data_IF_327733872940
#
_entry.id   IF_327733872940
#
_cell.length_a   1.000
_cell.length_b   1.000
_cell.length_c   1.000
_cell.angle_alpha   90.00
_cell.angle_beta   90.00
_cell.angle_gamma   90.00
#
_symmetry.space_group_name_H-M   'P 1'
#
loop_
_entity.id
_entity.type
_entity.pdbx_description
1 polymer ?
#
# COMPACT_ATOMS: atom_id res chain seq x y z
N UNK A 1 21.14 13.97 -2.36
CA UNK A 1 20.15 13.07 -3.84
C UNK A 1 18.68 13.98 -2.97
N UNK A 2 18.11 14.90 -4.04
CA UNK A 2 17.05 15.42 -3.37
C UNK A 2 15.92 14.50 -2.73
N UNK A 3 15.22 14.67 -1.43
CA UNK A 3 14.15 13.68 -0.87
C UNK A 3 12.81 14.23 -1.61
N UNK A 4 12.40 13.07 -2.50
CA UNK A 4 11.44 12.86 -2.92
C UNK A 4 9.79 12.78 -2.63
N UNK A 5 10.04 12.64 -1.34
CA UNK A 5 8.91 13.00 -0.31
C UNK A 5 8.00 11.62 -0.35
N UNK A 6 8.27 10.64 -1.07
CA UNK A 6 6.98 9.86 -1.22
C UNK A 6 6.54 9.27 0.52
N UNK A 7 5.17 8.84 1.06
CA UNK A 7 5.05 8.17 1.91
C UNK A 7 5.68 7.26 1.80
N UNK A 8 6.52 6.49 2.10
CA UNK A 8 7.07 4.94 2.00
C UNK A 8 6.64 4.29 3.76
N UNK A 9 6.13 3.15 2.84
CA UNK A 9 6.06 1.54 4.08
C UNK A 9 7.13 0.88 4.33
N UNK A 10 8.41 1.14 5.02
CA UNK A 10 8.82 -0.02 5.04
C UNK A 10 8.99 -1.54 6.35
N UNK A 11 9.53 -2.47 5.97
CA UNK A 11 9.19 -3.72 6.58
C UNK A 11 10.34 -4.55 6.48
N UNK A 12 10.83 -4.49 7.81
CA UNK A 12 12.33 -4.92 8.33
C UNK A 12 12.32 -6.19 8.98
N UNK A 13 11.27 -6.48 9.02
CA UNK A 13 10.33 -7.84 9.61
C UNK A 13 10.84 -8.83 8.53
N UNK A 14 10.64 -9.95 8.92
CA UNK A 14 10.96 -11.97 8.28
C UNK A 14 9.72 -11.59 7.66
N UNK A 15 9.59 -12.08 6.20
CA UNK A 15 8.55 -11.90 5.76
C UNK A 15 7.64 -10.88 4.82
N UNK A 16 6.81 -11.38 3.42
CA UNK A 16 6.54 -10.10 3.03
C UNK A 16 5.26 -9.60 3.26
N UNK A 17 4.38 -8.30 3.29
CA UNK A 17 3.38 -7.74 3.45
C UNK A 17 2.39 -9.00 3.66
N UNK A 18 1.19 -8.64 4.84
CA UNK A 18 0.49 -9.27 4.73
C UNK A 18 -0.90 -8.79 3.77
N UNK A 19 -1.38 -10.25 3.60
CA UNK A 19 -3.17 -9.70 2.68
C UNK A 19 -3.71 -8.20 2.92
N UNK A 20 -4.01 -7.68 4.55
CA UNK A 20 -4.50 -6.69 4.60
C UNK A 20 -3.47 -5.60 4.79
N UNK A 21 -2.30 -5.55 4.16
CA UNK A 21 -1.65 -4.43 4.37
C UNK A 21 -1.48 -3.24 3.42
N UNK A 22 -1.46 -1.83 3.61
CA UNK A 22 -2.02 -0.77 3.23
C UNK A 22 -1.38 -0.32 1.80
N UNK A 23 -2.08 -0.61 0.84
CA UNK A 23 -1.44 -0.44 -0.47
C UNK A 23 -2.55 0.40 -1.69
N UNK A 24 -2.69 1.75 -1.00
CA UNK A 24 -3.79 2.73 -1.74
C UNK A 24 -3.37 3.18 -3.39
N UNK A 25 -2.17 3.43 -3.07
CA UNK A 25 -1.82 3.70 -4.68
C UNK A 25 -0.15 3.82 -4.93
N UNK A 26 0.55 2.08 -4.66
CA UNK A 26 1.75 2.37 -4.71
C UNK A 26 2.23 2.61 -6.07
N UNK A 27 3.13 3.38 -6.22
CA UNK A 27 3.88 3.60 -7.30
C UNK A 27 5.24 3.48 -7.45
N UNK A 28 5.75 2.71 -6.24
CA UNK A 28 6.97 2.16 -6.31
C UNK A 28 6.88 1.42 -5.27
N UNK A 29 7.47 -0.28 -6.00
CA UNK A 29 7.28 -1.18 -5.42
C UNK A 29 9.05 -2.10 -5.40
N UNK A 30 9.43 -2.65 -4.24
CA UNK A 30 10.44 -3.36 -4.18
C UNK A 30 10.14 -4.53 -2.77
N UNK A 31 10.18 -5.59 -3.53
CA UNK A 31 10.06 -6.78 -1.93
C UNK A 31 11.31 -8.05 -2.82
N UNK A 32 11.44 -9.09 -1.55
CA UNK A 32 12.22 -10.35 -1.94
C UNK A 32 11.62 -11.11 -1.57
N UNK A 33 12.10 -12.01 -1.48
CA UNK A 33 12.41 -13.77 -1.45
C UNK A 33 11.20 -14.66 -1.02
N UNK A 34 10.31 -14.52 -1.98
CA UNK A 34 9.12 -14.90 -2.15
C UNK A 34 8.91 -15.94 -3.36
N UNK A 35 9.34 -17.71 -3.83
CA UNK A 35 8.61 -17.92 -4.98
C UNK A 35 7.36 -16.86 -6.31
N UNK A 36 6.68 -17.05 -5.51
CA UNK A 36 5.27 -16.36 -5.72
C UNK A 36 4.60 -15.46 -5.07
N UNK A 37 3.41 -14.54 -6.69
CA UNK A 37 3.03 -13.33 -5.92
C UNK A 37 2.09 -13.59 -4.06
N UNK A 38 2.01 -12.39 -3.56
CA UNK A 38 1.52 -12.67 -2.47
C UNK A 38 1.08 -11.70 -2.02
N UNK A 39 0.58 -11.90 -0.50
CA UNK A 39 -0.07 -9.98 -0.21
C UNK A 39 -1.00 -9.47 -0.68
N UNK A 40 -0.58 -8.54 -1.17
CA UNK A 40 -2.22 -7.27 -1.27
C UNK A 40 -1.96 -7.49 -2.89
N UNK A 41 -1.07 -7.85 -3.44
CA UNK A 41 -1.35 -8.47 -5.09
C UNK A 41 -2.15 -9.18 -5.14
N UNK A 42 -2.42 -10.45 -4.08
CA UNK A 42 -3.14 -11.43 -4.70
C UNK A 42 -5.23 -10.88 -4.58
N UNK A 43 -4.92 -9.74 -3.82
CA UNK A 43 -6.69 -9.12 -3.63
C UNK A 43 -7.38 -9.05 -4.98
N UNK A 44 -8.39 -9.66 -5.32
CA UNK A 44 -9.50 -9.69 -6.67
C UNK A 44 -9.16 -7.98 -7.11
N UNK A 45 -9.50 -8.13 -8.37
CA UNK A 45 -9.00 -5.80 -8.43
C UNK A 45 -8.24 -5.22 -8.42
N UNK A 46 -7.17 -5.47 -7.10
CA UNK A 46 -5.79 -4.42 -7.13
C UNK A 46 -5.29 -4.15 -8.17
N UNK A 47 -5.09 -2.98 -8.08
CA UNK A 47 -4.13 -2.29 -9.53
C UNK A 47 -2.75 -1.55 -8.60
N UNK A 48 -1.57 -1.33 -9.43
CA UNK A 48 -0.55 -0.59 -9.31
C UNK A 48 -1.69 0.90 -9.43
N UNK A 49 -0.28 1.78 -9.21
CA UNK A 49 -0.91 3.18 -9.18
C UNK A 49 -0.51 3.38 -11.35
N UNK A 50 -1.36 4.00 -11.58
CA UNK A 50 -0.38 4.42 -13.24
C UNK A 50 1.03 4.72 -13.42
N UNK A 51 1.72 4.24 -13.92
CA UNK A 51 2.96 4.47 -13.85
C UNK A 51 3.93 4.02 -13.26
N UNK A 52 2.96 2.56 -12.51
CA UNK A 52 3.80 2.19 -11.60
C UNK A 52 5.60 1.27 -11.82
N UNK A 53 6.53 1.49 -10.68
CA UNK A 53 7.56 0.49 -11.16
C UNK A 53 7.59 -0.47 -10.23
N UNK A 54 7.19 -2.14 -10.13
CA UNK A 54 7.51 -2.91 -8.99
C UNK A 54 8.37 -3.54 -9.69
N UNK A 55 8.73 -4.24 -8.55
CA UNK A 55 10.00 -5.66 -8.82
C UNK A 55 10.19 -6.07 -7.20
N UNK A 56 10.15 -7.85 -7.66
CA UNK A 56 10.78 -8.44 -6.33
C UNK A 56 11.79 -9.80 -6.62
N UNK A 57 12.83 -9.69 -6.18
CA UNK A 57 13.78 -10.42 -6.22
C UNK A 57 13.38 -11.59 -5.67
N UNK A 58 13.69 -12.46 -6.40
CA UNK A 58 13.32 -13.84 -6.68
C UNK A 58 13.81 -14.46 -8.05
N UNK A 59 14.60 -15.89 -8.08
CA UNK A 59 15.42 -16.21 -8.93
C UNK A 59 14.50 -16.78 -10.46
N UNK A 60 13.49 -17.05 -10.01
CA UNK A 60 12.35 -17.15 -11.24
C UNK A 60 11.12 -16.44 -11.30
N UNK A 61 11.64 -14.90 -10.64
CA UNK A 61 10.54 -13.77 -10.79
C UNK A 61 9.76 -13.70 -11.82
N UNK A 62 10.38 -13.56 -13.66
CA UNK A 62 10.45 -13.36 -14.41
C UNK A 62 10.34 -14.92 -15.38
N UNK A 63 9.84 -15.97 -14.36
CA UNK A 63 10.11 -17.32 -15.88
C UNK A 63 8.83 -17.41 -16.53
N UNK A 64 7.98 -16.65 -15.71
CA UNK A 64 6.39 -16.90 -17.21
C UNK A 64 6.42 -15.36 -16.97
N UNK A 65 5.22 -14.94 -18.14
CA UNK A 65 4.53 -13.29 -18.60
C UNK A 65 3.51 -14.28 -18.76
N UNK A 66 3.03 -14.72 -18.67
CA UNK A 66 1.91 -15.65 -19.39
C UNK A 66 1.11 -15.72 -17.65
N UNK A 67 1.27 -15.67 -16.95
CA UNK A 67 0.63 -16.12 -15.59
C UNK A 67 0.17 -14.81 -14.70
N UNK A 68 -0.81 -15.14 -14.18
CA UNK A 68 -1.31 -13.89 -13.20
C UNK A 68 -0.87 -13.83 -11.52
N UNK A 69 -0.64 -15.38 -11.63
CA UNK A 69 -0.45 -15.93 -10.27
C UNK A 69 0.80 -16.72 -9.87
N UNK A 70 1.23 -16.90 -10.94
CA UNK A 70 2.86 -17.45 -10.55
C UNK A 70 4.08 -16.58 -11.11
N UNK A 71 4.59 -16.63 -10.30
CA UNK A 71 5.85 -15.92 -10.03
C UNK A 71 5.74 -14.44 -9.83
N UNK A 72 6.56 -13.01 -10.31
CA UNK A 72 6.31 -11.98 -9.84
C UNK A 72 6.09 -11.22 -11.01
N UNK A 73 6.98 -10.89 -11.74
CA UNK A 73 6.95 -10.38 -13.10
C UNK A 73 5.04 -10.41 -13.62
N UNK A 74 4.96 -11.82 -14.34
CA UNK A 74 3.83 -11.96 -15.14
C UNK A 74 2.56 -10.96 -13.97
N UNK A 75 2.32 -11.32 -12.57
CA UNK A 75 1.38 -11.09 -12.04
C UNK A 75 1.30 -9.25 -11.59
N UNK A 76 2.62 -8.92 -11.51
CA UNK A 76 2.64 -7.36 -11.51
C UNK A 76 2.37 -6.62 -12.59
N UNK A 77 2.23 -7.11 -13.51
CA UNK A 77 2.09 -6.45 -15.09
C UNK A 77 0.50 -6.52 -15.15
N UNK A 78 0.23 -7.81 -14.76
CA UNK A 78 -1.49 -7.82 -15.38
C UNK A 78 -2.31 -7.17 -14.09
N UNK A 79 -1.35 -6.77 -13.05
CA UNK A 79 -1.75 -5.61 -12.15
C UNK A 79 -1.57 -4.13 -12.50
N UNK A 80 -1.04 -3.85 -13.59
CA UNK A 80 -1.16 -2.22 -14.20
C UNK A 80 0.01 -1.58 -13.69
N UNK A 81 1.15 -2.49 -13.54
CA UNK A 81 2.86 -1.91 -13.45
C UNK A 81 3.27 -1.86 -14.43
N UNK A 82 3.70 -0.52 -14.67
CA UNK A 82 3.92 -0.06 -16.04
C UNK A 82 5.35 -0.45 -17.13
N UNK A 83 6.25 -0.77 -15.12
CA UNK A 83 7.32 -1.76 -15.42
C UNK A 83 7.79 -2.55 -14.60
N UNK A 84 8.63 -3.28 -14.66
CA UNK A 84 9.31 -4.80 -13.87
C UNK A 84 10.11 -5.50 -14.29
N UNK A 85 11.42 -5.82 -13.26
CA UNK A 85 12.78 -6.26 -13.42
C UNK A 85 12.34 -7.75 -12.82
N UNK A 86 13.27 -8.79 -13.80
CA UNK A 86 13.04 -10.06 -13.16
C UNK A 86 14.26 -11.10 -13.22
N UNK A 87 14.40 -12.46 -13.39
CA UNK A 87 14.90 -13.40 -13.54
C UNK A 87 14.16 -14.68 -14.68
N UNK A 88 14.49 -14.73 -15.33
CA UNK A 88 14.15 -16.02 -16.38
C UNK A 88 14.75 -17.35 -15.59
N UNK A 89 15.67 -17.49 -15.25
CA UNK A 89 16.36 -18.61 -14.31
C UNK A 89 17.12 -18.25 -13.45
N UNK A 90 17.57 -18.96 -12.57
CA UNK A 90 18.12 -19.15 -11.27
C UNK A 90 19.61 -18.21 -11.78
N UNK A 91 19.97 -16.48 -10.91
CA UNK A 91 20.73 -16.11 -11.54
C UNK A 91 21.53 -15.43 -10.25
N UNK A 92 21.95 -16.65 -9.68
CA UNK A 92 22.02 -16.25 -7.96
C UNK A 92 21.71 -14.56 -7.55
N UNK A 93 21.68 -14.19 -6.24
CA UNK A 93 21.41 -13.18 -5.54
C UNK A 93 21.74 -11.86 -6.27
N UNK A 94 23.55 -11.71 -5.94
CA UNK A 94 24.55 -11.07 -6.45
C UNK A 94 24.09 -10.73 -8.13
N UNK A 95 23.96 -11.17 -8.73
CA UNK A 95 23.58 -11.12 -10.31
C UNK A 95 22.05 -10.44 -10.60
N UNK A 96 21.47 -10.58 -9.56
CA UNK A 96 20.00 -9.57 -9.81
C UNK A 96 20.82 -8.14 -10.08
N UNK A 97 18.70 -7.33 -10.61
CA UNK A 97 18.97 -6.26 -10.59
C UNK A 97 18.91 -6.07 -8.98
N UNK A 98 19.99 -4.60 -8.58
CA UNK A 98 19.63 -4.04 -7.26
C UNK A 98 18.33 -3.06 -7.36
N UNK A 99 17.83 -2.98 -6.49
CA UNK A 99 16.41 -2.05 -6.71
C UNK A 99 17.00 -0.46 -5.78
N UNK A 100 17.46 -0.61 -5.19
CA UNK A 100 18.16 0.64 -4.82
C UNK A 100 18.42 1.50 -5.56
N UNK A 101 19.71 0.89 -6.42
CA UNK A 101 20.28 1.63 -7.54
C UNK A 101 19.03 1.85 -9.07
N UNK A 102 18.28 0.60 -8.91
CA UNK A 102 17.21 1.16 -10.19
C UNK A 102 16.48 2.42 -10.03
N UNK A 103 15.85 2.26 -8.30
CA UNK A 103 14.85 4.07 -8.56
C UNK A 103 15.73 4.98 -8.21
N UNK A 104 17.26 4.79 -7.75
CA UNK A 104 17.90 5.62 -7.81
C UNK A 104 18.56 6.18 -9.23
N UNK A 105 18.14 5.48 -10.18
CA UNK A 105 18.69 5.78 -11.40
C UNK A 105 17.47 6.71 -12.37
N UNK A 106 16.43 6.05 -11.83
CA UNK A 106 15.01 6.73 -12.26
C UNK A 106 14.61 8.11 -11.78
N UNK A 107 14.91 8.31 -10.41
CA UNK A 107 15.04 9.22 -9.82
C UNK A 107 15.66 10.33 -10.27
N UNK A 108 17.07 10.36 -10.54
CA UNK A 108 18.14 11.49 -11.16
C UNK A 108 17.99 11.40 -12.72
N UNK A 109 16.57 10.63 -13.09
CA UNK A 109 16.25 10.81 -14.70
C UNK A 109 16.28 10.15 -16.13
N UNK A 110 17.14 9.37 -15.22
CA UNK A 110 17.40 7.99 -16.29
C UNK A 110 15.97 7.35 -17.06
N UNK A 111 16.20 7.32 -18.18
CA UNK A 111 14.96 6.57 -18.63
C UNK A 111 14.93 5.26 -18.22
N UNK A 112 13.90 4.25 -18.33
CA UNK A 112 14.02 2.85 -17.75
C UNK A 112 15.36 2.10 -18.23
N UNK A 113 15.61 2.25 -19.02
CA UNK A 113 16.29 1.34 -19.91
C UNK A 113 17.76 1.44 -19.64
N UNK A 114 18.38 2.79 -19.35
CA UNK A 114 19.35 3.21 -18.53
C UNK A 114 19.27 2.72 -17.45
N UNK A 115 18.46 3.08 -15.99
CA UNK A 115 17.83 2.74 -14.63
C UNK A 115 18.41 1.40 -14.49
N UNK A 116 17.80 0.47 -15.77
CA UNK A 116 17.60 -1.15 -15.73
C UNK A 116 19.20 -1.91 -15.75
N UNK A 117 20.07 -1.42 -16.76
CA UNK A 117 21.84 -1.47 -16.99
C UNK A 117 22.06 -0.70 -15.84
N UNK A 118 22.10 0.48 -15.36
CA UNK A 118 22.86 1.17 -14.18
C UNK A 118 22.82 0.05 -12.96
N UNK A 119 21.04 -0.57 -12.92
CA UNK A 119 21.66 -1.27 -11.73
C UNK A 119 21.48 -2.97 -11.85
N UNK A 120 21.80 -3.18 -13.06
CA UNK A 120 22.58 -4.49 -13.12
C UNK A 120 23.77 -4.90 -12.86
N UNK A 121 24.44 -6.22 -12.27
CA UNK A 121 25.62 -6.07 -12.10
C UNK A 121 26.04 -6.84 -13.23
N UNK A 122 25.22 -7.72 -14.55
CA UNK A 122 25.95 -8.41 -15.32
C UNK A 122 25.27 -8.26 -16.33
N UNK A 123 25.80 -8.25 -17.45
CA UNK A 123 25.02 -8.09 -18.60
C UNK A 123 24.82 -9.70 -19.80
N UNK A 124 23.96 -9.86 -20.03
CA UNK A 124 23.66 -11.07 -21.17
C UNK A 124 23.39 -12.57 -20.12
N UNK A 125 22.83 -12.17 -18.67
CA UNK A 125 23.07 -13.18 -18.05
C UNK A 125 21.59 -13.04 -16.97
N UNK A 126 20.46 -14.05 -17.56
CA UNK A 126 19.09 -14.71 -16.73
C UNK A 126 18.05 -13.47 -16.40
N UNK A 127 18.08 -11.88 -16.84
CA UNK A 127 17.69 -11.04 -16.40
C UNK A 127 17.06 -10.45 -17.56
N UNK A 128 15.74 -9.71 -17.22
CA UNK A 128 15.13 -9.10 -18.45
C UNK A 128 14.48 -7.89 -17.45
N UNK A 129 14.11 -7.24 -18.35
CA UNK A 129 13.87 -5.86 -18.49
C UNK A 129 12.34 -6.04 -19.34
N UNK A 130 10.75 -5.59 -18.60
CA UNK A 130 9.66 -5.09 -19.25
C UNK A 130 9.48 -4.21 -18.92
N UNK A 131 9.09 -3.26 -19.79
CA UNK A 131 8.08 -1.84 -19.96
C UNK A 131 8.74 -1.07 -21.53
N UNK A 132 8.70 0.18 -21.88
CA UNK A 132 8.89 0.85 -22.18
C UNK A 132 10.37 1.64 -21.93
N UNK A 133 11.69 1.29 -22.97
CA UNK A 133 12.58 1.69 -22.55
C UNK A 133 13.12 3.37 -21.83
N UNK A 134 12.20 4.10 -23.16
CA UNK A 134 11.91 5.43 -23.03
C UNK A 134 10.91 5.78 -21.75
N UNK A 135 10.67 5.27 -20.97
CA UNK A 135 9.95 5.37 -20.01
C UNK A 135 10.67 6.11 -18.72
N UNK A 136 10.31 7.50 -18.16
CA UNK A 136 10.57 8.45 -17.19
C UNK A 136 9.50 8.99 -16.58
N UNK A 137 9.19 7.91 -15.21
CA UNK A 137 8.50 8.22 -13.73
C UNK A 137 8.79 9.62 -13.51
N UNK A 138 9.86 10.03 -13.52
CA UNK A 138 10.07 11.32 -12.68
C UNK A 138 10.34 12.30 -13.41
N UNK A 139 10.52 12.69 -14.64
CA UNK A 139 10.42 13.90 -16.00
C UNK A 139 9.83 15.23 -14.92
N UNK A 140 8.50 14.90 -14.49
CA UNK A 140 7.78 15.92 -14.22
C UNK A 140 8.34 16.65 -12.26
N UNK A 141 8.17 17.88 -12.34
CA UNK A 141 9.06 17.95 -10.78
C UNK A 141 7.33 17.81 -10.03
N UNK A 142 7.76 18.11 -8.56
CA UNK A 142 6.57 18.01 -7.88
C UNK A 142 5.95 19.61 -7.43
N UNK A 143 6.78 20.78 -7.96
CA UNK A 143 6.13 21.73 -7.84
C UNK A 143 5.33 21.77 -9.53
N UNK A 144 5.38 21.51 -10.42
CA UNK A 144 4.74 21.07 -11.37
C UNK A 144 3.28 20.36 -11.57
N UNK A 145 3.61 19.16 -10.39
CA UNK A 145 2.66 18.09 -10.22
C UNK A 145 1.40 18.71 -9.32
N UNK A 146 2.24 19.81 -8.25
CA UNK A 146 1.19 20.21 -7.13
C UNK A 146 0.35 21.51 -7.82
N UNK A 147 0.68 22.24 -8.31
CA UNK A 147 -0.03 23.32 -9.42
C UNK A 147 -0.94 22.73 -9.87
N UNK A 148 -0.86 21.36 -11.11
CA UNK A 148 -1.92 21.35 -11.91
C UNK A 148 -2.53 19.93 -11.25
N UNK A 149 -2.54 19.59 -9.89
CA UNK A 149 -3.54 18.47 -9.09
C UNK A 149 -4.34 18.36 -9.32
N UNK A 150 -5.31 19.68 -9.14
CA UNK A 150 -6.68 19.48 -9.81
C UNK A 150 -7.47 18.89 -11.31
N UNK A 151 -6.47 18.36 -12.46
CA UNK A 151 -6.56 17.76 -13.25
C UNK A 151 -5.86 16.30 -13.51
N UNK A 152 -5.94 15.83 -12.33
CA UNK A 152 -5.13 14.78 -11.87
C UNK A 152 -6.61 13.88 -10.89
N UNK A 153 -6.62 12.80 -11.08
CA UNK A 153 -7.83 12.10 -10.55
C UNK A 153 -7.74 12.27 -9.04
N UNK A 154 -8.83 12.00 -8.74
CA UNK A 154 -8.75 12.67 -7.07
C UNK A 154 -8.00 11.68 -6.48
N UNK A 155 -7.92 10.23 -6.57
CA UNK A 155 -7.29 9.43 -5.52
C UNK A 155 -5.98 9.45 -6.00
N UNK A 156 -5.32 9.87 -7.20
CA UNK A 156 -3.77 9.88 -6.61
C UNK A 156 -3.33 11.83 -6.60
N UNK A 157 -4.60 12.52 -6.77
CA UNK A 157 -4.08 13.90 -6.15
C UNK A 157 -4.17 13.95 -4.48
N UNK A 158 -4.68 13.24 -3.80
CA UNK A 158 -4.45 12.85 -2.62
C UNK A 158 -2.95 12.74 -1.88
N UNK A 159 -2.08 11.82 -2.87
CA UNK A 159 -0.95 11.23 -3.09
C UNK A 159 0.28 12.42 -3.01
N UNK A 160 -0.40 13.35 -3.58
CA UNK A 160 0.56 14.80 -3.45
C UNK A 160 -0.19 15.46 -2.48
N UNK A 161 -1.26 15.40 -1.87
CA UNK A 161 -1.30 16.07 -0.72
C UNK A 161 -0.59 15.32 0.54
N UNK A 162 -0.24 14.23 0.72
CA UNK A 162 0.62 13.39 1.45
C UNK A 162 2.19 13.82 1.32
N UNK A 163 2.43 14.01 0.31
CA UNK A 163 3.92 14.14 -0.45
C UNK A 163 4.43 15.72 0.03
N UNK A 164 3.13 16.45 0.46
CA UNK A 164 3.54 18.04 0.89
C UNK A 164 3.52 18.23 2.25
N UNK A 165 2.81 17.32 3.28
CA UNK A 165 2.47 17.47 3.92
C UNK A 165 4.19 17.23 4.73
N UNK A 166 4.69 15.19 3.89
CA UNK A 166 5.87 14.83 4.40
C UNK A 166 7.00 15.43 3.96
N UNK A 167 6.61 16.62 2.88
CA UNK A 167 7.78 17.70 2.69
C UNK A 167 8.05 18.84 3.83
N UNK A 168 6.61 19.58 4.38
CA UNK A 168 6.75 20.73 5.17
C UNK A 168 7.37 20.01 6.49
N UNK A 169 6.76 18.80 7.18
CA UNK A 169 7.26 18.02 8.10
C UNK A 169 8.70 17.94 7.74
N UNK A 170 9.80 16.89 6.73
CA UNK A 170 10.31 17.11 7.17
C UNK A 170 11.55 18.34 6.87
N UNK A 171 10.69 19.74 6.59
CA UNK A 171 11.66 20.94 7.06
C UNK A 171 11.01 21.49 8.25
N UNK A 172 10.78 20.69 9.22
CA UNK A 172 10.04 21.45 10.31
C UNK A 172 8.78 23.12 10.23
N UNK A 173 8.55 22.10 9.71
CA UNK A 173 7.05 23.10 9.61
C UNK A 173 5.71 22.18 9.90
N UNK A 174 6.04 21.51 10.42
CA UNK A 174 5.00 20.47 11.26
C UNK A 174 3.57 21.01 10.99
N UNK A 175 3.49 22.32 11.62
CA UNK A 175 2.12 23.28 11.50
C UNK A 175 1.50 23.71 10.61
N UNK A 176 2.23 23.92 9.70
CA UNK A 176 1.69 23.90 8.35
C UNK A 176 1.68 22.82 7.51
N UNK A 177 2.10 21.24 7.70
CA UNK A 177 1.77 20.65 7.01
C UNK A 177 0.28 19.77 7.68
N UNK A 178 -0.01 20.00 9.03
CA UNK A 178 -0.82 19.69 9.70
C UNK A 178 -2.55 20.84 9.43
N UNK A 179 -1.84 22.22 9.09
CA UNK A 179 -3.16 23.00 8.88
C UNK A 179 -3.42 22.36 7.43
N UNK A 180 -2.47 22.14 6.51
CA UNK A 180 -3.15 21.18 5.38
C UNK A 180 -3.83 20.50 5.02
N UNK A 181 -3.34 19.36 5.65
CA UNK A 181 -4.44 18.14 6.30
C UNK A 181 -5.50 18.22 6.91
N UNK A 182 -5.77 19.19 7.48
CA UNK A 182 -6.59 19.76 8.61
C UNK A 182 -7.73 20.84 7.25
N UNK A 183 -7.18 21.40 6.22
CA UNK A 183 -7.98 22.02 5.58
C UNK A 183 -8.59 20.58 4.46
N UNK A 184 -8.04 20.29 4.25
CA UNK A 184 -7.89 19.01 3.46
C UNK A 184 -9.41 18.03 3.93
N UNK A 185 -8.77 17.50 4.73
CA UNK A 185 -9.98 17.23 5.56
C UNK A 185 -10.96 17.59 5.98
N UNK A 186 -11.49 18.72 6.22
CA UNK A 186 -12.67 19.63 5.76
C UNK A 186 -13.33 19.78 5.16
N UNK A 187 -12.49 20.07 4.07
CA UNK A 187 -13.52 20.34 2.56
C UNK A 187 -13.58 18.83 2.20
N UNK A 188 -12.98 18.16 2.07
CA UNK A 188 -12.57 16.64 1.62
C UNK A 188 -12.05 15.35 2.20
N UNK A 189 -13.36 14.78 2.99
CA UNK A 189 -12.09 13.39 3.94
C UNK A 189 -11.70 12.28 2.83
N UNK A 190 -10.82 12.09 3.11
CA UNK A 190 -10.06 11.10 2.85
C UNK A 190 -9.44 10.33 3.74
N UNK A 191 -9.36 8.49 3.24
CA UNK A 191 -8.63 7.53 4.45
C UNK A 191 -6.59 7.91 4.07
N UNK A 192 -5.96 8.69 3.37
CA UNK A 192 -5.15 8.16 3.34
C UNK A 192 -4.41 9.78 3.88
N UNK A 193 -5.16 10.44 3.60
CA UNK A 193 -4.83 11.74 4.43
C UNK A 193 -5.21 11.97 5.74
N UNK A 194 -6.08 11.36 6.43
CA UNK A 194 -6.98 11.46 7.33
C UNK A 194 -5.87 10.83 8.73
N UNK A 195 -5.31 9.17 7.68
CA UNK A 195 -4.69 8.49 8.82
C UNK A 195 -2.75 9.55 8.59
N UNK A 196 -2.79 9.82 7.68
CA UNK A 196 -1.26 10.49 7.90
C UNK A 196 -1.43 12.06 8.80
N UNK A 197 -2.52 12.99 9.23
CA UNK A 197 -3.04 13.87 9.61
C UNK A 197 -3.47 13.12 11.24
N UNK A 198 -3.70 11.71 11.10
CA UNK A 198 -4.02 11.45 12.44
C UNK A 198 -3.19 10.93 13.40
N UNK A 199 -1.72 10.01 12.55
CA UNK A 199 -0.49 9.84 13.15
C UNK A 199 0.31 11.43 13.52
N UNK A 200 0.28 12.25 13.13
CA UNK A 200 0.94 13.70 13.49
C UNK A 200 0.39 14.24 14.59
N UNK A 201 -1.08 13.75 14.50
CA UNK A 201 -1.93 14.18 16.00
C UNK A 201 -1.37 13.46 17.17
N UNK A 202 -1.22 12.47 16.76
CA UNK A 202 -1.34 11.55 17.70
C UNK A 202 0.99 11.90 18.49
N UNK A 203 1.62 11.86 17.42
CA UNK A 203 2.79 12.38 17.46
C UNK A 203 2.85 14.15 18.28
N UNK A 204 1.83 14.80 18.38
CA UNK A 204 1.66 15.82 18.98
C UNK A 204 0.72 15.58 20.56
N UNK A 205 0.11 14.70 20.73
CA UNK A 205 -0.20 14.09 21.76
C UNK A 205 -1.67 14.29 22.03
N UNK A 206 -2.33 14.71 20.62
CA UNK A 206 -3.75 14.98 20.65
C UNK A 206 -4.71 13.83 20.00
N UNK A 207 -4.60 12.52 20.66
CA UNK A 207 -5.80 11.46 20.15
C UNK A 207 -7.36 11.66 19.89
N UNK A 208 -7.57 12.89 20.36
CA UNK A 208 -9.09 13.24 20.13
C UNK A 208 -9.49 13.74 18.89
N UNK A 209 -8.27 14.77 18.69
CA UNK A 209 -8.10 15.21 17.44
C UNK A 209 -7.82 13.84 16.28
N UNK A 210 -6.82 12.95 16.47
CA UNK A 210 -6.71 11.79 15.32
C UNK A 210 -7.75 10.89 15.43
N UNK A 211 -8.32 10.34 16.58
CA UNK A 211 -10.15 9.77 16.08
C UNK A 211 -10.85 10.46 15.30
N UNK A 212 -10.92 11.95 15.65
CA UNK A 212 -12.19 12.82 15.26
C UNK A 212 -11.98 13.10 13.63
N UNK A 213 -10.41 13.28 13.18
CA UNK A 213 -10.40 13.67 11.68
C UNK A 213 -10.29 11.97 10.72
N UNK A 214 -11.02 10.96 11.88
CA UNK A 214 -11.21 9.55 11.11
C UNK A 214 -12.43 9.16 11.60
N UNK A 215 -13.20 9.68 11.90
CA UNK A 215 -14.86 9.40 12.24
C UNK A 215 -15.48 9.19 11.64
N UNK A 216 -15.12 9.59 10.10
CA UNK A 216 -15.92 9.04 9.05
C UNK A 216 -15.84 7.53 8.20
N UNK A 217 -14.83 7.47 8.82
CA UNK A 217 -13.90 6.01 8.39
C UNK A 217 -15.23 5.00 8.56
N UNK A 218 -16.00 4.38 9.75
CA UNK A 218 -17.00 3.90 9.65
C UNK A 218 -18.37 3.61 8.98
N UNK A 219 -18.42 4.75 8.27
CA UNK A 219 -19.39 5.38 7.69
C UNK A 219 -19.74 4.40 6.06
N UNK A 220 -17.79 4.01 5.38
CA UNK A 220 -17.63 3.75 4.66
C UNK A 220 -17.76 2.25 4.52
N UNK A 221 -19.45 1.92 3.36
CA UNK A 221 -19.56 0.55 3.39
C UNK A 221 -18.77 0.02 1.75
N UNK A 222 -18.71 0.84 1.21
CA UNK A 222 -17.97 0.80 -0.41
C UNK A 222 -16.55 1.20 -0.15
N UNK A 223 -15.91 0.37 -0.34
CA UNK A 223 -13.84 1.30 -0.53
C UNK A 223 -13.45 0.03 -1.56
N UNK A 224 -12.46 1.15 -2.15
CA UNK A 224 -11.86 0.16 -3.50
C UNK A 224 -10.92 -0.71 -2.83
N UNK A 225 -10.86 -2.22 -3.27
CA UNK A 225 -9.23 -3.05 -2.85
C UNK A 225 -8.35 -2.45 -2.40
N UNK A 226 -8.09 -1.59 -2.80
CA UNK A 226 -6.88 -0.98 -2.50
C UNK A 226 -6.64 -0.33 -0.95
N UNK A 227 -8.38 0.18 -0.77
CA UNK A 227 -8.47 1.22 0.35
C UNK A 227 -8.61 0.20 1.68
N UNK A 228 -8.56 -1.08 0.93
CA UNK A 228 -9.34 -2.20 2.37
C UNK A 228 -8.24 -2.41 3.53
N UNK A 229 -6.94 -2.27 3.22
CA UNK A 229 -5.68 -2.06 4.27
C UNK A 229 -5.58 -0.75 4.86
N UNK A 230 -6.11 0.47 4.31
CA UNK A 230 -6.11 1.71 4.33
C UNK A 230 -7.25 2.07 5.99
N UNK A 231 -8.06 1.20 5.27
CA UNK A 231 -9.53 1.23 6.37
C UNK A 231 -9.35 0.78 7.42
N UNK A 232 -8.98 -0.18 7.12
CA UNK A 232 -8.48 -0.74 8.71
C UNK A 232 -7.34 -0.71 9.31
N UNK A 233 -6.31 0.00 9.01
CA UNK A 233 -5.68 0.99 9.50
C UNK A 233 -5.94 2.11 10.39
N UNK A 234 -7.33 2.73 10.13
CA UNK A 234 -7.99 3.88 10.63
C UNK A 234 -8.49 3.07 12.29
N UNK A 235 -8.69 1.93 12.42
CA UNK A 235 -9.44 1.16 13.74
C UNK A 235 -8.48 1.40 15.12
N UNK A 236 -7.30 1.44 15.25
CA UNK A 236 -6.22 1.84 16.25
C UNK A 236 -6.76 2.72 16.74
N UNK A 237 -6.94 4.30 15.50
CA UNK A 237 -7.03 5.34 16.00
C UNK A 237 -8.52 5.73 16.65
N UNK A 238 -9.42 5.18 16.28
CA UNK A 238 -10.42 5.24 16.36
C UNK A 238 -10.87 4.46 18.04
N UNK A 239 -10.44 3.41 18.21
CA UNK A 239 -10.09 2.72 19.51
C UNK A 239 -9.69 3.49 20.82
N UNK A 240 -8.49 4.23 20.52
CA UNK A 240 -7.42 4.66 21.18
C UNK A 240 -8.33 5.62 22.18
N UNK A 241 -9.65 6.03 21.70
CA UNK A 241 -10.46 7.00 22.54
C UNK A 241 -11.48 6.25 23.17
N UNK A 242 -11.53 4.97 23.15
CA UNK A 242 -13.25 4.82 23.61
C UNK A 242 -14.01 4.87 22.81
N UNK A 243 -13.77 4.66 21.74
CA UNK A 243 -15.16 4.43 20.25
C UNK A 243 -14.52 3.10 19.69
N UNK A 244 -14.49 2.41 20.35
CA UNK A 244 -14.38 0.49 19.94
C UNK A 244 -15.78 0.38 18.93
N UNK A 245 -16.70 1.17 19.34
CA UNK A 245 -18.18 0.70 18.75
C UNK A 245 -17.66 1.06 16.90
N UNK A 246 -17.21 2.66 16.57
CA UNK A 246 -17.05 2.68 15.16
C UNK A 246 -15.41 2.06 14.42
N UNK A 247 -15.06 1.50 15.43
CA UNK A 247 -13.68 0.91 15.26
C UNK A 247 -14.47 -0.58 14.97
N UNK A 248 -15.43 -1.35 15.73
CA UNK A 248 -16.18 -2.28 15.05
C UNK A 248 -17.39 -2.39 14.06
N UNK A 249 -17.78 -1.30 13.10
CA UNK A 249 -18.53 -0.90 12.35
C UNK A 249 -17.42 -0.73 11.22
N UNK A 250 -16.29 -0.60 11.27
CA UNK A 250 -15.64 -0.75 10.25
C UNK A 250 -15.03 -1.97 9.79
N UNK A 251 -14.72 -2.79 10.74
CA UNK A 251 -14.92 -4.55 10.67
C UNK A 251 -15.96 -5.36 9.94
N UNK A 252 -17.23 -4.64 10.66
CA UNK A 252 -18.81 -5.46 9.75
C UNK A 252 -18.56 -4.57 8.60
N UNK A 253 -18.12 -3.46 8.28
CA UNK A 253 -18.14 -3.24 6.74
C UNK A 253 -17.31 -4.10 5.85
N UNK A 254 -15.85 -3.90 6.33
CA UNK A 254 -14.94 -4.66 5.55
C UNK A 254 -15.53 -6.34 5.26
N UNK A 255 -15.91 -6.83 6.31
CA UNK A 255 -16.52 -8.30 6.45
C UNK A 255 -17.60 -8.56 5.81
N UNK A 256 -18.51 -7.23 5.77
CA UNK A 256 -19.75 -7.69 4.66
C UNK A 256 -19.40 -7.52 3.20
N UNK A 257 -18.60 -7.17 2.98
CA UNK A 257 -17.67 -7.47 1.37
C UNK A 257 -17.70 -8.94 0.52
N UNK A 258 -18.35 -9.02 -0.10
CA UNK A 258 -18.77 -10.24 -1.17
C UNK A 258 -17.50 -10.97 -1.20
N UNK A 259 -16.44 -10.31 -1.84
CA UNK A 259 -15.40 -10.71 -2.19
C UNK A 259 -13.75 -10.82 -1.72
N UNK A 260 -14.25 -11.05 -0.34
CA UNK A 260 -13.18 -10.92 0.81
C UNK A 260 -11.97 -12.26 0.65
N UNK A 261 -10.98 -12.68 0.40
CA UNK A 261 -10.36 -13.67 0.16
C UNK A 261 -10.15 -14.65 1.64
N UNK A 262 -10.48 -15.74 1.68
CA UNK A 262 -10.12 -16.39 2.97
C UNK A 262 -9.35 -16.34 3.94
N UNK A 263 -8.14 -15.86 3.42
CA UNK A 263 -7.04 -15.80 4.70
C UNK A 263 -7.31 -14.22 5.00
N UNK A 264 -7.23 -13.09 4.10
CA UNK A 264 -8.09 -11.87 4.92
C UNK A 264 -8.84 -11.68 5.82
N UNK A 265 -10.41 -12.63 5.29
CA UNK A 265 -11.41 -12.58 5.68
C UNK A 265 -11.02 -13.08 7.42
N UNK A 266 -10.18 -14.38 7.49
CA UNK A 266 -9.39 -14.63 8.74
C UNK A 266 -9.30 -13.69 9.67
N UNK A 267 -8.26 -13.20 9.21
CA UNK A 267 -7.11 -12.00 9.59
C UNK A 267 -8.15 -10.77 9.92
N UNK A 268 -9.30 -10.63 9.54
CA UNK A 268 -10.24 -9.42 9.81
C UNK A 268 -11.29 -9.97 11.44
N UNK A 269 -11.12 -11.44 10.92
CA UNK A 269 -12.12 -11.82 11.69
C UNK A 269 -11.58 -11.71 13.58
N UNK A 270 -10.29 -12.15 13.37
CA UNK A 270 -9.73 -11.84 14.29
C UNK A 270 -9.46 -10.46 15.04
N UNK A 271 -9.33 -10.10 14.48
CA UNK A 271 -9.06 -8.61 14.78
C UNK A 271 -10.14 -7.91 15.10
N UNK A 272 -11.26 -7.88 14.26
CA UNK A 272 -12.43 -7.56 14.33
C UNK A 272 -13.06 -7.93 16.24
N UNK A 273 -12.69 -9.95 16.28
CA UNK A 273 -13.62 -10.39 17.14
C UNK A 273 -12.88 -9.36 18.49
N UNK A 274 -11.53 -8.71 18.69
CA UNK A 274 -10.92 -8.38 19.65
C UNK A 274 -11.67 -7.26 20.00
N UNK A 275 -11.58 -5.91 18.42
CA UNK A 275 -12.54 -4.53 18.72
C UNK A 275 -13.79 -5.10 19.55
N UNK A 276 -14.60 -6.38 18.62
CA UNK A 276 -16.05 -6.21 19.47
C UNK A 276 -15.95 -6.85 20.82
N UNK A 277 -15.28 -7.19 21.62
CA UNK A 277 -14.61 -7.22 22.99
C UNK A 277 -14.71 -5.94 23.49
N UNK A 278 -13.82 -4.94 22.81
CA UNK A 278 -13.68 -3.73 23.46
C UNK A 278 -14.55 -2.76 23.59
N UNK A 279 -15.41 -2.87 22.32
CA UNK A 279 -16.95 -2.26 21.90
C UNK A 279 -18.09 -2.86 22.91
N UNK A 280 -17.78 -3.95 24.00
CA UNK A 280 -18.96 -4.72 24.30
C UNK A 280 -20.22 -5.36 24.11
N UNK A 281 -19.70 -5.60 22.83
CA UNK A 281 -20.58 -6.21 21.43
C UNK A 281 -20.75 -7.62 21.55
N UNK A 282 -20.58 -8.59 22.67
CA UNK A 282 -20.14 -9.98 22.98
C UNK A 282 -21.29 -10.75 22.07
N UNK A 283 -22.57 -10.32 21.30
CA UNK A 283 -23.50 -11.09 20.46
C UNK A 283 -22.51 -11.23 19.18
N UNK A 284 -22.24 -10.30 18.52
CA UNK A 284 -21.13 -10.06 17.80
C UNK A 284 -19.72 -10.35 17.47
N UNK A 285 -18.68 -10.54 18.79
CA UNK A 285 -17.91 -11.20 19.03
C UNK A 285 -18.27 -13.11 18.91
N UNK A 286 -19.13 -13.47 19.56
CA UNK A 286 -19.68 -14.58 19.35
C UNK A 286 -19.93 -15.64 17.91
N UNK A 287 -20.81 -14.18 17.11
CA UNK A 287 -20.93 -14.41 15.72
C UNK A 287 -19.86 -14.60 14.87
N UNK A 288 -18.66 -13.63 14.82
CA UNK A 288 -17.54 -13.58 14.42
C UNK A 288 -16.67 -15.22 15.06
N UNK A 289 -16.35 -15.67 16.15
CA UNK A 289 -15.86 -16.54 16.58
C UNK A 289 -15.99 -17.55 15.84
N UNK A 290 -17.61 -18.15 16.18
CA UNK A 290 -18.13 -19.14 15.67
C UNK A 290 -18.12 -19.67 13.64
N UNK A 291 -18.10 -18.30 13.02
CA UNK A 291 -17.26 -18.39 11.79
C UNK A 291 -16.15 -18.63 11.56
N UNK A 292 -15.26 -18.19 12.05
CA UNK A 292 -13.43 -18.33 12.08
C UNK A 292 -13.57 -19.83 12.43
N UNK A 293 -14.29 -20.12 13.48
CA UNK A 293 -13.82 -21.77 13.68
C UNK A 293 -14.58 -22.89 12.52
N UNK A 294 -15.46 -22.88 12.12
CA UNK A 294 -16.28 -23.03 10.88
C UNK A 294 -15.42 -22.85 9.65
N UNK A 295 -14.79 -21.89 9.55
CA UNK A 295 -13.78 -21.39 7.89
C UNK A 295 -12.40 -22.38 8.41
N UNK A 296 -11.93 -22.20 9.71
CA UNK A 296 -10.50 -23.26 9.99
C UNK A 296 -10.91 -24.61 9.72
N UNK A 297 -12.05 -25.70 10.51
CA UNK A 297 -12.52 -26.79 10.29
C UNK A 297 -12.89 -27.05 8.49
N UNK A 298 -12.96 -26.36 7.71
CA UNK A 298 -12.33 -26.33 6.43
C UNK A 298 -11.77 -26.58 5.55
N UNK A 299 -10.61 -25.70 6.67
CA UNK A 299 -8.74 -26.12 5.98
C UNK A 299 -8.62 -27.03 6.07
N UNK A 300 -8.83 -27.70 7.38
CA UNK A 300 -7.95 -29.04 7.72
C UNK A 300 -8.72 -30.55 7.11
N UNK A 301 -9.85 -30.49 6.09
CA UNK A 301 -9.84 -31.28 5.50
C UNK A 301 -9.71 -31.19 3.89
#
# INVERSE_FOLDING_TARGET
MKKKNFPTTQRDEKGTFSIGARFDAPALYAGWYTSNVNGPFTLPGFRFAPGAVALHIHSYSAQTLHSESQSWCGPLLARGAAATVGAVFEPYLQFMHHPNLLFKGLAQGMTLGEAAYYSLPSLSWQNVLVGDPLYRPFQRSFTEQWIRRDEISRRLSLHLVLREMDRLKSADHTEDAMALGRSEQKERPSLPVGLALAEMLTEQGDAIGAARVLGFAHYLKKVDVNDWGLLAETVPFLIARGNAKEGLDVYRNLLATKLVPKVLRELWLKEGIKVAHAAEEMRQAIDWENERTRSVGEIKK
#
